data_IF_352813860856
#
_entry.id   IF_352813860856
#
_cell.length_a   1.000
_cell.length_b   1.000
_cell.length_c   1.000
_cell.angle_alpha   90.00
_cell.angle_beta   90.00
_cell.angle_gamma   90.00
#
_symmetry.space_group_name_H-M   'P 1'
#
loop_
_entity.id
_entity.type
_entity.pdbx_description
1 polymer ?
#
# COMPACT_ATOMS: atom_id res chain seq x y z
N UNK A 1 -9.83 -3.45 4.15
CA UNK A 1 -9.05 -3.77 2.89
C UNK A 1 -9.19 -5.03 2.41
N UNK A 2 -8.71 -5.55 0.87
CA UNK A 2 -9.18 -6.35 0.64
C UNK A 2 -8.23 -6.65 -0.95
N UNK A 3 -7.20 -7.42 -1.02
CA UNK A 3 -6.29 -7.95 -2.19
C UNK A 3 -6.63 -8.93 -2.47
N UNK A 4 -6.74 -8.53 -4.13
CA UNK A 4 -6.87 -9.83 -5.18
C UNK A 4 -6.04 -10.46 -6.10
N UNK A 5 -5.08 -11.04 -6.50
CA UNK A 5 -5.09 -12.34 -5.44
C UNK A 5 -5.22 -12.16 -4.24
N UNK A 6 -5.87 -13.13 -3.46
CA UNK A 6 -5.73 -13.42 -1.65
C UNK A 6 -4.28 -13.86 -1.94
N UNK A 7 -3.26 -13.45 -1.14
CA UNK A 7 -2.02 -13.47 -0.62
C UNK A 7 -1.60 -13.77 0.80
N UNK A 8 -1.35 -14.80 1.58
CA UNK A 8 -1.03 -14.66 2.58
C UNK A 8 0.12 -14.24 3.17
N UNK A 9 1.00 -13.92 2.10
CA UNK A 9 2.49 -13.37 2.39
C UNK A 9 2.10 -11.83 2.79
N UNK A 10 2.64 -11.52 4.27
CA UNK A 10 2.33 -10.46 4.91
C UNK A 10 3.37 -9.36 4.37
N UNK A 11 4.90 -10.10 3.89
CA UNK A 11 5.97 -9.12 3.55
C UNK A 11 5.21 -8.18 1.86
N UNK A 12 4.43 -9.28 0.89
CA UNK A 12 4.10 -9.11 0.04
C UNK A 12 2.97 -7.64 0.00
N UNK A 13 1.92 -8.15 0.99
CA UNK A 13 0.86 -7.66 1.34
C UNK A 13 1.12 -5.65 1.67
N UNK A 14 2.46 -5.48 2.77
CA UNK A 14 3.01 -4.18 2.85
C UNK A 14 3.57 -3.67 1.34
N UNK A 15 4.22 -4.64 0.63
CA UNK A 15 4.83 -3.94 -0.37
C UNK A 15 4.15 -3.42 -1.61
N UNK A 16 2.50 -4.39 -1.66
CA UNK A 16 1.49 -3.85 -2.45
C UNK A 16 0.94 -2.36 -1.92
N UNK A 17 0.98 -2.25 -0.83
CA UNK A 17 0.27 -1.07 -0.02
C UNK A 17 1.37 0.18 -0.55
N UNK A 18 3.06 -0.12 -0.27
CA UNK A 18 3.62 0.75 -0.38
C UNK A 18 3.85 1.28 -2.16
N UNK A 19 3.16 0.00 -3.18
CA UNK A 19 3.42 0.95 -4.31
C UNK A 19 2.32 1.55 -4.40
N UNK A 20 1.06 1.18 -3.63
CA UNK A 20 -0.13 1.79 -3.65
C UNK A 20 -0.10 3.29 -3.17
N UNK A 21 0.83 3.69 -2.18
CA UNK A 21 0.90 5.05 -1.35
C UNK A 21 2.30 5.34 -2.49
N UNK A 22 2.81 5.03 -3.28
CA UNK A 22 3.95 5.74 -4.23
C UNK A 22 3.02 6.07 -5.22
N UNK A 23 2.14 5.81 -5.80
CA UNK A 23 1.52 5.99 -6.86
C UNK A 23 0.56 7.01 -7.05
N UNK A 24 -0.10 6.65 -6.10
CA UNK A 24 -1.75 7.48 -5.33
C UNK A 24 -1.56 8.13 -4.44
N UNK A 25 -0.58 8.16 -3.65
CA UNK A 25 -0.35 9.43 -2.46
C UNK A 25 -0.98 11.24 -2.51
N UNK A 26 -0.53 11.63 -3.75
CA UNK A 26 -1.18 12.82 -4.23
C UNK A 26 -2.15 13.20 -5.03
N UNK A 27 -2.75 12.07 -5.84
CA UNK A 27 -3.66 12.22 -6.61
C UNK A 27 -5.55 11.89 -5.66
N UNK A 28 -5.13 10.48 -5.23
CA UNK A 28 -6.19 9.78 -4.37
C UNK A 28 -6.27 9.46 -3.07
N UNK A 29 -4.94 9.60 -2.35
CA UNK A 29 -5.25 9.24 -0.59
C UNK A 29 -4.84 10.63 -0.11
N UNK A 30 -5.19 11.86 -1.08
CA UNK A 30 -5.45 13.22 -0.65
C UNK A 30 -4.00 13.50 0.26
N UNK A 31 -3.04 13.21 -0.16
CA UNK A 31 -1.18 13.47 0.49
C UNK A 31 -0.93 12.79 1.50
N UNK A 32 -2.65 11.82 2.20
CA UNK A 32 -2.00 10.69 3.73
C UNK A 32 -0.92 9.88 3.04
N UNK A 33 -0.51 9.37 4.23
CA UNK A 33 0.60 8.24 4.26
C UNK A 33 -0.57 7.35 5.18
N UNK A 34 -1.57 6.38 4.97
CA UNK A 34 -1.58 5.39 5.54
C UNK A 34 -0.94 4.46 6.09
N UNK A 35 -1.35 3.74 7.32
CA UNK A 35 -0.62 2.61 8.41
C UNK A 35 -1.30 1.14 7.93
N UNK A 36 -0.41 0.50 7.78
CA UNK A 36 -1.09 -0.77 6.78
C UNK A 36 -0.60 -1.88 7.93
N UNK A 37 -1.75 -2.87 8.49
CA UNK A 37 -0.52 -3.94 9.82
C UNK A 37 -0.42 -5.36 8.20
N UNK A 38 -0.94 -5.25 7.71
CA UNK A 38 0.05 -6.27 6.71
C UNK A 38 -1.12 -7.09 6.40
N UNK A 39 -2.40 -6.98 6.47
CA UNK A 39 -3.53 -7.68 6.74
C UNK A 39 -4.65 -7.37 6.38
N UNK A 40 -5.49 -6.83 6.66
CA UNK A 40 -7.20 -6.01 6.30
C UNK A 40 -7.19 -5.00 6.71
N UNK A 41 -6.55 -3.87 7.98
CA UNK A 41 -6.55 -2.81 8.07
C UNK A 41 -5.95 -1.48 7.72
N UNK A 42 -6.09 -0.92 7.18
CA UNK A 42 -5.32 0.18 6.80
C UNK A 42 -6.03 1.39 7.94
N UNK A 43 -5.44 2.42 8.35
CA UNK A 43 -5.74 3.56 8.92
C UNK A 43 -4.87 4.65 8.37
N UNK A 44 -5.66 5.84 8.47
CA UNK A 44 -5.13 7.30 8.06
C UNK A 44 -5.44 8.69 8.83
N UNK A 45 -4.65 9.69 8.96
CA UNK A 45 -4.37 10.77 9.53
C UNK A 45 -5.75 11.66 9.08
N UNK A 46 -7.07 11.05 9.28
CA UNK A 46 -8.32 11.48 9.04
C UNK A 46 -9.08 10.78 7.37
N UNK A 47 -10.17 11.26 7.07
CA UNK A 47 -10.93 10.38 6.07
C UNK A 47 -10.41 10.27 4.89
N UNK A 48 -10.51 9.20 4.16
CA UNK A 48 -10.06 9.82 2.27
C UNK A 48 -10.83 10.15 2.07
N UNK A 49 -10.69 10.85 0.67
CA UNK A 49 -11.60 11.73 -0.43
C UNK A 49 -12.54 10.90 -1.15
N UNK A 50 -12.37 9.56 -0.72
CA UNK A 50 -12.96 8.33 -0.69
C UNK A 50 -13.95 7.51 0.40
N UNK A 51 -14.99 7.01 0.37
CA UNK A 51 -15.64 6.06 0.63
C UNK A 51 -14.98 4.68 0.40
N UNK A 52 -15.05 3.93 -1.14
CA UNK A 52 -14.51 2.75 -1.59
C UNK A 52 -13.97 3.35 -2.81
N UNK A 53 -13.03 2.83 -2.95
CA UNK A 53 -12.25 2.74 -4.32
C UNK A 53 -11.02 1.28 -4.60
N UNK A 54 -11.43 0.69 -5.99
CA UNK A 54 -10.26 -0.06 -6.22
C UNK A 54 -8.99 0.44 -7.15
N UNK A 55 -8.02 -0.28 -6.78
CA UNK A 55 -6.81 0.07 -7.93
C UNK A 55 -6.08 -1.29 -8.03
N UNK A 56 -5.99 -1.27 -9.23
CA UNK A 56 -4.68 -2.18 -10.01
C UNK A 56 -3.07 -1.40 -9.38
N UNK A 57 -2.94 -2.57 -8.75
CA UNK A 57 -1.15 -2.86 -8.59
C UNK A 57 -0.33 -3.51 -9.10
N UNK A 58 0.67 -2.70 -9.81
CA UNK A 58 1.60 -4.06 -10.03
C UNK A 58 2.62 -4.03 -9.24
N UNK A 59 3.20 -5.34 -8.89
CA UNK A 59 4.74 -5.30 -8.13
C UNK A 59 5.95 -5.49 -9.55
N UNK A 60 6.49 -4.60 -9.38
CA UNK A 60 7.77 -4.96 -9.92
C UNK A 60 8.69 -5.29 -9.31
N UNK A 61 9.96 -6.13 -9.22
CA UNK A 61 11.07 -6.21 -8.45
C UNK A 61 12.03 -5.36 -8.86
N UNK A 62 12.18 -4.46 -7.93
CA UNK A 62 13.22 -3.24 -8.11
C UNK A 62 14.27 -4.12 -7.60
N UNK A 63 15.34 -4.95 -8.98
CA UNK A 63 16.56 -4.90 -8.64
C UNK A 63 16.99 -4.14 -7.65
N UNK A 64 17.52 -4.61 -6.37
CA UNK A 64 18.86 -3.85 -5.53
C UNK A 64 18.01 -2.48 -5.47
N UNK A 65 17.42 -2.70 -4.25
CA UNK A 65 17.60 -1.44 -2.89
C UNK A 65 18.04 -2.04 -1.75
N UNK A 66 19.55 -2.15 -1.96
CA UNK A 66 20.73 -2.19 -0.62
C UNK A 66 20.21 -2.00 0.87
N UNK A 67 19.99 -3.29 1.35
CA UNK A 67 19.87 -3.28 2.94
C UNK A 67 20.44 -2.05 4.26
N UNK A 68 20.39 -0.72 4.03
CA UNK A 68 20.59 -0.18 5.24
C UNK A 68 20.63 -1.22 6.54
N UNK A 69 22.13 -1.46 7.20
CA UNK A 69 22.13 -2.01 8.05
C UNK A 69 21.88 -1.20 9.42
N UNK A 70 21.26 -1.70 9.85
CA UNK A 70 20.49 -0.83 11.42
C UNK A 70 21.83 -0.72 12.48
#
# INVERSE_FOLDING_TARGET
>A
VSITPEVTSRGVNRAVMEQLVKLHRESHLGKRLPAYDGRKSLYTAGPLPFTSKEFVINLIDEEDGMGAPR
#
